data_IF_308342788610
#
_entry.id   IF_308342788610
#
_cell.length_a   1.000
_cell.length_b   1.000
_cell.length_c   1.000
_cell.angle_alpha   90.00
_cell.angle_beta   90.00
_cell.angle_gamma   90.00
#
_symmetry.space_group_name_H-M   'P 1'
#
loop_
_entity.id
_entity.type
_entity.pdbx_description
1 polymer ?
#
# COMPACT_ATOMS: atom_id res chain seq x y z
N UNK A 1 2.99 13.84 15.70
CA UNK A 1 4.01 13.36 14.70
C UNK A 1 3.75 13.15 13.13
N UNK A 2 4.84 13.75 12.63
CA UNK A 2 4.69 13.93 11.16
C UNK A 2 5.61 12.52 10.12
N UNK A 3 4.64 12.61 9.33
CA UNK A 3 5.49 11.58 8.17
C UNK A 3 6.34 11.88 7.48
N UNK A 4 7.59 11.38 7.61
CA UNK A 4 8.76 11.86 7.06
C UNK A 4 9.53 11.06 5.91
N UNK A 5 9.44 9.75 5.78
CA UNK A 5 9.45 9.19 4.68
C UNK A 5 8.36 8.15 4.21
N UNK A 6 7.89 7.81 2.63
CA UNK A 6 7.17 6.89 2.16
C UNK A 6 8.01 6.14 1.31
N UNK A 7 7.67 4.38 1.58
CA UNK A 7 8.34 4.11 1.06
C UNK A 7 8.02 2.71 0.20
N UNK A 8 7.96 1.61 -1.27
CA UNK A 8 7.73 1.08 -1.45
C UNK A 8 8.73 0.31 -2.00
N UNK A 9 8.24 -1.53 -2.13
CA UNK A 9 8.84 -2.00 -2.59
C UNK A 9 7.98 -3.49 -3.72
N UNK A 10 8.69 -4.28 -4.36
CA UNK A 10 7.89 -5.26 -5.05
C UNK A 10 8.74 -6.37 -4.27
N UNK A 11 7.81 -7.24 -3.86
CA UNK A 11 7.78 -8.17 -2.94
C UNK A 11 7.24 -10.02 -3.58
N UNK A 12 7.94 -10.91 -4.01
CA UNK A 12 7.93 -11.97 -4.57
C UNK A 12 7.73 -12.94 -3.57
N UNK A 13 6.65 -13.20 -2.89
CA UNK A 13 6.31 -14.61 -2.07
C UNK A 13 6.17 -15.83 -2.43
N UNK A 14 6.24 -15.95 -3.83
CA UNK A 14 5.99 -17.24 -4.07
C UNK A 14 4.45 -18.09 -3.99
N UNK A 15 4.51 -18.89 -3.95
CA UNK A 15 3.57 -20.13 -3.35
C UNK A 15 4.18 -21.53 -3.19
N UNK A 16 4.00 -22.25 -2.05
CA UNK A 16 4.37 -23.29 -1.49
C UNK A 16 3.57 -24.34 -2.12
N UNK A 17 2.39 -23.93 -3.02
CA UNK A 17 1.61 -25.21 -3.52
C UNK A 17 0.41 -24.28 -4.70
N UNK A 18 1.00 -24.09 -5.48
CA UNK A 18 -0.12 -24.09 -6.91
C UNK A 18 -1.61 -23.92 -6.48
N UNK A 19 -2.43 -23.00 -6.53
CA UNK A 19 -4.05 -23.62 -6.88
C UNK A 19 -4.63 -22.82 -8.12
N UNK A 20 -5.55 -23.58 -8.29
CA UNK A 20 -6.54 -23.16 -9.55
C UNK A 20 -7.97 -22.24 -9.11
N UNK A 21 -8.35 -21.26 -9.97
CA UNK A 21 -9.66 -20.71 -10.02
C UNK A 21 -10.52 -21.11 -10.99
N UNK A 22 -11.42 -21.27 -11.37
CA UNK A 22 -11.99 -21.76 -12.61
C UNK A 22 -11.90 -20.69 -13.88
N UNK A 23 -11.95 -19.18 -13.04
CA UNK A 23 -11.78 -17.94 -14.39
C UNK A 23 -10.61 -17.07 -14.35
N UNK A 24 -9.65 -17.74 -13.80
CA UNK A 24 -8.09 -17.39 -13.68
C UNK A 24 -6.93 -18.35 -13.94
N UNK A 25 -7.59 -19.33 -14.09
CA UNK A 25 -6.85 -20.84 -14.05
C UNK A 25 -5.59 -20.87 -13.01
N UNK A 26 -4.53 -21.35 -13.19
CA UNK A 26 -3.57 -21.95 -12.36
C UNK A 26 -2.89 -21.08 -11.99
N UNK A 27 -2.59 -20.34 -10.32
CA UNK A 27 -1.64 -19.69 -10.18
C UNK A 27 -0.66 -20.21 -9.32
N UNK A 28 0.72 -19.99 -9.64
CA UNK A 28 2.03 -20.30 -9.19
C UNK A 28 3.07 -19.80 -8.55
N UNK A 29 2.98 -17.79 -8.96
CA UNK A 29 3.37 -16.98 -8.19
C UNK A 29 2.12 -15.86 -7.87
N UNK A 30 3.28 -15.45 -6.64
CA UNK A 30 2.09 -14.05 -6.44
C UNK A 30 3.42 -13.36 -5.82
N UNK A 31 3.27 -11.94 -5.97
CA UNK A 31 3.74 -10.69 -5.82
C UNK A 31 2.79 -9.77 -5.01
N UNK A 32 3.20 -8.68 -4.19
CA UNK A 32 2.93 -7.98 -3.49
C UNK A 32 3.72 -6.67 -3.40
N UNK A 33 2.91 -5.49 -3.54
CA UNK A 33 3.54 -4.10 -3.25
C UNK A 33 3.52 -3.87 -1.97
N UNK A 34 5.14 -3.74 -0.96
CA UNK A 34 5.08 -3.17 0.47
C UNK A 34 5.16 -2.17 0.86
N UNK A 35 4.52 -1.32 1.51
CA UNK A 35 4.38 0.17 1.72
C UNK A 35 5.21 0.54 3.05
N UNK A 36 6.08 1.39 3.11
CA UNK A 36 6.46 1.42 4.50
C UNK A 36 6.40 3.14 4.48
N UNK A 37 5.80 3.48 5.78
CA UNK A 37 5.96 4.90 6.28
C UNK A 37 6.19 5.10 7.88
N UNK A 38 7.60 6.03 7.20
CA UNK A 38 8.28 6.20 8.78
C UNK A 38 7.84 7.98 9.05
N UNK A 39 7.81 8.06 11.13
CA UNK A 39 7.35 8.96 11.68
C UNK A 39 8.75 9.74 11.86
N UNK A 40 8.76 11.22 12.18
CA UNK A 40 9.45 11.82 12.85
C UNK A 40 10.42 10.76 14.45
N UNK A 41 9.82 10.30 14.82
CA UNK A 41 10.42 9.31 15.99
C UNK A 41 10.63 7.69 15.80
N UNK A 42 10.87 7.83 14.15
CA UNK A 42 11.71 6.28 13.88
C UNK A 42 10.71 5.62 13.93
N UNK A 43 9.38 5.36 14.12
CA UNK A 43 7.92 4.66 14.09
C UNK A 43 7.73 4.24 12.38
N UNK A 44 7.61 2.97 12.20
CA UNK A 44 7.57 2.56 10.85
C UNK A 44 6.38 1.97 10.84
N UNK A 45 5.36 1.82 9.68
CA UNK A 45 4.32 1.31 9.87
C UNK A 45 4.05 0.69 8.44
N UNK A 46 3.40 -0.09 8.53
CA UNK A 46 3.47 -1.41 6.91
C UNK A 46 2.60 -1.58 6.67
N UNK A 47 2.24 -1.46 5.17
CA UNK A 47 1.18 -2.19 4.56
C UNK A 47 0.86 -2.89 3.18
N UNK A 48 0.26 -3.77 2.65
CA UNK A 48 0.55 -4.39 1.76
C UNK A 48 -0.38 -3.99 0.28
N UNK A 49 -0.31 -4.18 -1.26
CA UNK A 49 -0.92 -4.37 -1.89
C UNK A 49 -0.87 -5.52 -2.61
N UNK A 50 -2.27 -6.50 -2.85
CA UNK A 50 -2.14 -7.34 -3.42
C UNK A 50 -3.01 -7.48 -4.41
N UNK A 51 -2.66 -6.79 -5.50
CA UNK A 51 -3.86 -6.41 -6.74
C UNK A 51 -4.40 -7.82 -7.29
N UNK A 52 -5.75 -7.82 -7.59
CA UNK A 52 -6.33 -9.18 -8.16
C UNK A 52 -6.17 -9.22 -9.68
N UNK A 53 -6.11 -8.45 -10.45
CA UNK A 53 -5.18 -8.49 -11.80
C UNK A 53 -5.99 -7.58 -12.76
N UNK A 54 -6.05 -7.82 -13.52
CA UNK A 54 -6.52 -6.84 -15.11
C UNK A 54 -8.32 -6.46 -15.44
N UNK A 55 -8.51 -8.35 -14.34
CA UNK A 55 -10.12 -7.95 -14.69
C UNK A 55 -11.03 -7.48 -13.79
N UNK A 56 -9.97 -6.80 -12.64
CA UNK A 56 -10.71 -5.98 -11.50
C UNK A 56 -10.07 -4.52 -11.82
N UNK A 57 -9.12 -4.41 -12.76
CA UNK A 57 -9.03 -2.91 -13.03
C UNK A 57 -7.70 -2.24 -12.75
N UNK A 58 -7.12 -3.02 -11.96
CA UNK A 58 -5.65 -2.52 -10.85
C UNK A 58 -4.57 -4.01 -10.98
N UNK A 59 -3.67 -3.91 -11.92
CA UNK A 59 -2.72 -5.31 -11.66
C UNK A 59 -1.30 -4.24 -11.37
N UNK A 60 -0.40 -5.10 -10.98
CA UNK A 60 0.87 -5.68 -10.04
C UNK A 60 1.76 -4.07 -10.15
N UNK A 61 1.85 -4.01 -11.64
CA UNK A 61 2.18 -3.33 -12.16
C UNK A 61 1.37 -1.63 -12.23
N UNK A 62 0.34 -1.61 -12.31
CA UNK A 62 -0.26 -0.41 -12.00
C UNK A 62 -0.26 -0.10 -10.71
N UNK A 63 -0.07 -1.02 -9.49
CA UNK A 63 -0.11 -0.92 -7.66
C UNK A 63 1.42 0.03 -7.90
N UNK A 64 2.52 -0.88 -8.60
CA UNK A 64 3.83 -0.48 -8.45
C UNK A 64 4.09 1.05 -9.16
N UNK A 65 3.16 1.33 -10.25
CA UNK A 65 3.04 2.88 -10.68
C UNK A 65 2.52 3.63 -9.75
N UNK A 66 1.59 3.43 -9.03
CA UNK A 66 0.97 4.62 -8.29
C UNK A 66 1.20 4.39 -6.33
N UNK A 67 2.00 3.51 -6.28
CA UNK A 67 3.01 3.97 -5.24
C UNK A 67 4.38 3.99 -4.99
N UNK A 68 5.15 3.85 -6.47
CA UNK A 68 6.70 3.93 -6.53
C UNK A 68 6.68 5.87 -6.79
N UNK A 69 8.19 5.76 -6.41
CA UNK A 69 8.15 7.97 -6.84
C UNK A 69 7.36 8.67 -6.05
N UNK A 70 7.29 9.49 -6.45
CA UNK A 70 6.62 10.99 -6.27
C UNK A 70 5.28 10.80 -5.65
N UNK A 71 4.78 9.66 -6.21
CA UNK A 71 3.00 9.61 -6.09
C UNK A 71 2.72 9.73 -4.61
N UNK A 72 3.59 9.39 -3.65
CA UNK A 72 3.03 9.60 -2.42
C UNK A 72 3.54 10.26 -1.71
N UNK A 73 4.74 11.45 -2.18
CA UNK A 73 5.22 12.30 -1.68
C UNK A 73 3.95 13.49 -0.95
N UNK A 74 3.04 13.78 -1.28
CA UNK A 74 2.06 14.58 -0.38
C UNK A 74 2.01 13.65 1.20
N UNK A 75 2.09 12.60 1.03
CA UNK A 75 1.81 12.47 2.34
C UNK A 75 3.28 13.19 2.84
N UNK A 76 4.70 13.61 2.84
CA UNK A 76 5.52 13.66 3.62
C UNK A 76 5.33 15.08 4.18
N UNK A 77 5.32 15.46 5.46
CA UNK A 77 5.01 16.68 6.50
C UNK A 77 3.40 16.68 6.61
N UNK A 78 2.74 15.40 6.38
CA UNK A 78 1.28 15.64 7.06
C UNK A 78 1.55 14.92 8.35
N UNK A 79 0.72 15.73 9.50
CA UNK A 79 0.31 15.07 10.74
C UNK A 79 -0.43 13.49 11.32
N UNK A 80 0.41 12.58 11.25
CA UNK A 80 -0.52 11.49 11.49
C UNK A 80 -1.70 11.08 12.39
N UNK A 81 -2.12 12.24 12.99
CA UNK A 81 -3.32 12.62 13.94
C UNK A 81 -4.41 13.71 12.77
N UNK A 82 -3.96 13.37 11.80
CA UNK A 82 -4.53 13.98 10.42
C UNK A 82 -5.78 12.47 9.61
N UNK A 83 -5.35 11.81 10.46
CA UNK A 83 -5.90 10.11 9.35
C UNK A 83 -7.05 10.41 8.13
N UNK A 84 -8.36 10.88 9.09
CA UNK A 84 -9.46 10.89 8.42
C UNK A 84 -9.65 12.01 7.11
N UNK A 85 -8.64 12.72 7.51
CA UNK A 85 -8.31 13.79 5.69
C UNK A 85 -7.68 13.31 4.96
N UNK A 86 -6.40 12.11 5.50
CA UNK A 86 -5.54 11.36 4.57
C UNK A 86 -6.24 10.68 3.82
N UNK A 87 -6.62 9.88 4.76
CA UNK A 87 -7.80 8.54 4.11
C UNK A 87 -8.98 9.08 3.28
N UNK A 88 -9.41 10.32 3.36
CA UNK A 88 -10.16 10.95 2.15
C UNK A 88 -9.58 11.32 0.87
N UNK A 89 -8.41 12.04 1.38
CA UNK A 89 -7.84 12.57 0.28
C UNK A 89 -6.85 11.27 -1.20
N UNK A 90 -7.06 10.36 -0.17
CA UNK A 90 -6.23 8.47 -0.24
C UNK A 90 -7.52 7.98 -1.65
N UNK A 91 -8.66 8.18 -0.89
CA UNK A 91 -9.85 7.89 -1.83
C UNK A 91 -10.26 8.48 -2.70
N UNK A 92 -9.90 9.83 -2.93
CA UNK A 92 -9.61 10.69 -4.39
C UNK A 92 -8.73 10.33 -5.41
N UNK A 93 -7.27 10.40 -4.38
CA UNK A 93 -6.31 10.11 -5.26
C UNK A 93 -6.08 8.21 -6.19
N UNK A 94 -6.64 7.65 -5.42
CA UNK A 94 -6.61 6.30 -5.53
C UNK A 94 -7.62 5.77 -5.85
N UNK A 95 -8.16 6.47 -6.25
CA UNK A 95 -9.53 6.03 -6.73
C UNK A 95 -9.96 4.70 -7.25
N UNK A 96 -9.20 4.50 -8.18
CA UNK A 96 -9.33 3.53 -9.37
C UNK A 96 -8.01 1.86 -8.90
N UNK A 97 -7.42 2.23 -7.83
CA UNK A 97 -6.32 1.70 -7.64
C UNK A 97 -6.26 1.10 -5.58
N UNK A 98 -7.95 0.57 -5.80
CA UNK A 98 -8.25 0.10 -3.97
C UNK A 98 -7.24 -0.67 -3.51
N UNK A 99 -6.54 -1.33 -4.38
CA UNK A 99 -5.44 -2.54 -3.45
C UNK A 99 -4.27 -1.67 -2.80
N UNK A 100 -4.07 -0.99 -3.91
CA UNK A 100 -3.27 0.40 -3.74
C UNK A 100 -3.13 1.60 -2.09
N UNK A 101 -4.79 1.68 -2.43
CA UNK A 101 -5.19 2.54 -1.89
C UNK A 101 -4.93 1.94 0.06
N UNK A 102 -5.64 0.67 0.27
CA UNK A 102 -5.32 -0.35 0.78
C UNK A 102 -4.23 -0.52 1.40
N UNK A 103 -2.94 -0.37 0.86
CA UNK A 103 -1.72 -0.66 1.56
C UNK A 103 -1.00 0.59 1.91
N UNK A 104 -1.72 1.77 1.12
CA UNK A 104 -1.40 3.16 2.51
C UNK A 104 -2.07 3.12 3.58
N UNK A 105 -3.18 2.84 3.11
CA UNK A 105 -4.04 2.73 4.38
C UNK A 105 -4.02 2.70 5.81
N UNK A 106 -3.24 1.17 5.29
CA UNK A 106 -3.21 0.29 6.70
C UNK A 106 -1.58 0.54 7.27
N UNK A 107 -0.75 1.03 6.45
CA UNK A 107 0.92 1.80 6.51
C UNK A 107 0.78 2.84 7.48
N UNK A 108 -0.74 3.98 7.36
CA UNK A 108 -0.96 4.88 8.40
C UNK A 108 -1.59 4.57 9.57
N UNK A 109 -2.34 3.64 9.56
CA UNK A 109 -2.28 2.91 10.56
C UNK A 109 -1.71 1.98 11.84
N UNK A 110 -1.29 1.74 11.05
CA UNK A 110 -0.03 0.87 12.27
C UNK A 110 0.89 1.97 12.46
N UNK A 111 1.49 2.99 11.84
CA UNK A 111 2.87 3.49 12.50
C UNK A 111 1.56 4.61 13.19
N UNK A 112 0.54 5.18 13.29
CA UNK A 112 -0.33 5.63 14.44
C UNK A 112 -0.50 4.74 15.52
N UNK A 113 -0.38 3.57 15.43
CA UNK A 113 -1.18 2.89 16.17
C UNK A 113 0.56 2.72 16.95
N UNK A 114 1.23 2.21 16.67
CA UNK A 114 2.90 2.54 17.17
C UNK A 114 3.26 4.12 17.70
N UNK A 115 2.47 4.89 17.15
CA UNK A 115 2.96 5.83 17.78
C UNK A 115 2.32 6.38 19.39
N UNK A 116 1.10 5.69 19.80
CA UNK A 116 0.19 5.74 20.55
C UNK A 116 1.09 4.76 21.77
N UNK A 117 2.15 4.31 21.47
CA UNK A 117 2.23 3.00 22.64
C UNK A 117 3.65 3.95 22.95
#
# INVERSE_FOLDING_TARGET
MRIISVKSWREDLGLLRPYTIASKGTTSDVSNIIVEIELENGFKGLGASSPTGPDKGETIERSEAVLQGSHLNWLVGKKIDSIQKISTDLRRRMFDTPASRAAVDIALFDAMSLNRN
#
